data_IF_760708678628
#
_entry.id   IF_760708678628
#
_cell.length_a   1.000
_cell.length_b   1.000
_cell.length_c   1.000
_cell.angle_alpha   90.00
_cell.angle_beta   90.00
_cell.angle_gamma   90.00
#
_symmetry.space_group_name_H-M   'P 1'
#
loop_
_entity.id
_entity.type
_entity.pdbx_description
1 polymer ?
#
# COMPACT_ATOMS: atom_id res chain seq x y z
N UNK A 1 0.48 26.44 -17.78
CA UNK A 1 1.89 26.10 -18.74
C UNK A 1 2.63 26.96 -18.25
N UNK A 2 2.79 28.18 -19.10
CA UNK A 2 4.16 29.22 -18.90
C UNK A 2 4.39 29.98 -17.43
N UNK A 3 3.04 29.94 -16.77
CA UNK A 3 3.22 30.94 -15.48
C UNK A 3 3.68 30.01 -14.23
N UNK A 4 3.51 28.67 -14.69
CA UNK A 4 4.18 27.59 -13.59
C UNK A 4 5.46 26.96 -13.69
N UNK A 5 6.40 27.31 -14.59
CA UNK A 5 7.61 27.26 -15.03
C UNK A 5 8.35 28.52 -13.76
N UNK A 6 7.72 29.71 -13.90
CA UNK A 6 8.75 30.92 -13.33
C UNK A 6 8.71 30.81 -12.21
N UNK A 7 7.93 29.79 -10.66
CA UNK A 7 7.48 29.64 -9.69
C UNK A 7 8.89 28.93 -9.06
N UNK A 8 9.51 28.10 -9.81
CA UNK A 8 10.72 27.36 -9.59
C UNK A 8 12.00 28.15 -9.72
N UNK A 9 12.23 29.13 -11.03
CA UNK A 9 13.56 29.60 -10.99
C UNK A 9 13.88 30.69 -10.01
N UNK A 10 13.29 29.93 -8.40
CA UNK A 10 13.94 31.15 -7.46
C UNK A 10 13.86 30.34 -6.40
N UNK A 11 14.09 30.83 -5.29
CA UNK A 11 13.85 30.03 -3.59
C UNK A 11 12.51 29.37 -3.61
N UNK A 12 12.70 28.75 -2.59
CA UNK A 12 11.31 27.67 -1.94
C UNK A 12 10.33 29.37 -1.57
N UNK A 13 11.43 30.32 -0.36
CA UNK A 13 11.00 31.38 0.13
C UNK A 13 10.38 32.58 -0.71
N UNK A 14 10.68 32.49 -1.92
CA UNK A 14 10.60 33.60 -3.25
C UNK A 14 9.15 32.72 -4.06
N UNK A 15 8.76 31.98 -3.73
CA UNK A 15 7.94 31.12 -4.37
C UNK A 15 6.88 31.14 -3.68
N UNK A 16 6.66 30.85 -2.03
CA UNK A 16 5.76 31.63 -1.17
C UNK A 16 5.16 32.78 -1.23
N UNK A 17 6.09 33.52 -1.13
CA UNK A 17 5.97 34.97 -0.66
C UNK A 17 4.89 35.31 -2.40
N UNK A 18 4.87 34.68 -3.41
CA UNK A 18 4.18 34.85 -4.75
C UNK A 18 2.85 34.36 -4.21
N UNK A 19 2.55 33.67 -3.54
CA UNK A 19 1.34 32.46 -3.88
C UNK A 19 0.56 33.35 -2.60
N UNK A 20 1.18 33.95 -1.63
CA UNK A 20 0.42 35.48 -1.06
C UNK A 20 -0.38 35.89 -1.46
N UNK A 21 0.13 36.32 -2.29
CA UNK A 21 0.03 37.59 -3.57
C UNK A 21 -1.19 37.07 -4.27
N UNK A 22 -1.49 35.90 -4.31
CA UNK A 22 -2.40 35.75 -5.28
C UNK A 22 -3.87 35.57 -5.28
N UNK A 23 -4.99 35.66 -5.73
CA UNK A 23 -6.50 35.78 -5.96
C UNK A 23 -6.70 34.37 -5.34
N UNK A 24 -7.63 34.14 -4.51
CA UNK A 24 -8.12 32.92 -3.95
C UNK A 24 -8.24 31.67 -5.19
N UNK A 25 -8.75 32.29 -6.22
CA UNK A 25 -9.32 31.34 -7.08
C UNK A 25 -8.01 30.73 -8.34
N UNK A 26 -6.64 31.33 -8.11
CA UNK A 26 -6.07 30.91 -8.60
C UNK A 26 -4.53 30.27 -7.64
N UNK A 27 -4.99 30.56 -6.54
CA UNK A 27 -4.01 30.02 -5.34
C UNK A 27 -3.93 28.70 -5.45
N UNK A 28 -4.92 27.79 -4.90
CA UNK A 28 -4.92 26.79 -5.03
C UNK A 28 -4.15 25.86 -5.90
N UNK A 29 -4.76 26.00 -7.37
CA UNK A 29 -4.06 25.46 -8.74
C UNK A 29 -1.98 25.80 -8.32
N UNK A 30 -1.99 27.17 -7.89
CA UNK A 30 -0.09 27.53 -7.99
C UNK A 30 0.12 26.94 -6.94
N UNK A 31 -0.38 26.30 -5.48
CA UNK A 31 0.18 25.42 -4.40
C UNK A 31 0.15 24.24 -4.78
N UNK A 32 -0.56 23.61 -5.11
CA UNK A 32 -0.53 22.19 -6.51
C UNK A 32 1.13 22.42 -7.56
N UNK A 33 0.91 23.56 -8.48
CA UNK A 33 2.03 23.70 -8.84
C UNK A 33 3.54 23.79 -8.49
N UNK A 34 3.41 24.39 -7.30
CA UNK A 34 4.35 24.47 -6.21
C UNK A 34 5.14 23.28 -5.46
N UNK A 35 3.83 22.19 -5.19
CA UNK A 35 4.28 21.08 -4.27
C UNK A 35 4.97 20.36 -5.30
N UNK A 36 4.27 19.85 -7.06
CA UNK A 36 4.84 19.23 -7.95
C UNK A 36 6.28 19.46 -8.40
N UNK A 37 6.52 21.20 -8.45
CA UNK A 37 7.80 21.75 -8.37
C UNK A 37 9.35 20.91 -8.02
N UNK A 38 8.55 20.70 -6.51
CA UNK A 38 9.27 20.37 -5.32
C UNK A 38 9.81 18.88 -5.57
N UNK A 39 8.81 17.98 -6.17
CA UNK A 39 8.96 16.90 -6.55
C UNK A 39 9.91 16.63 -7.86
N UNK A 40 10.46 17.27 -8.21
CA UNK A 40 11.25 17.68 -9.22
C UNK A 40 12.64 17.40 -8.60
N UNK A 41 13.51 16.55 -9.30
CA UNK A 41 15.01 16.56 -9.06
C UNK A 41 15.92 17.83 -8.99
N UNK A 42 15.31 18.20 -10.18
CA UNK A 42 15.80 20.07 -10.30
C UNK A 42 15.31 20.88 -9.24
N UNK A 43 14.83 20.72 -8.51
CA UNK A 43 14.06 21.75 -7.29
C UNK A 43 15.46 22.38 -6.65
N UNK A 44 16.30 23.53 -6.32
CA UNK A 44 17.39 23.59 -5.62
C UNK A 44 17.01 23.90 -4.36
N UNK A 45 16.34 22.91 -3.95
CA UNK A 45 15.28 22.79 -2.62
C UNK A 45 16.59 22.14 -1.71
N UNK A 46 16.76 22.66 -0.17
CA UNK A 46 17.32 22.73 0.66
C UNK A 46 17.24 22.40 2.12
N UNK A 47 17.73 22.20 3.25
CA UNK A 47 17.19 21.75 4.61
C UNK A 47 16.50 22.70 5.26
N UNK A 48 16.96 24.09 4.90
CA UNK A 48 16.59 25.59 5.25
C UNK A 48 15.06 26.12 4.70
N UNK A 49 15.19 25.15 3.81
CA UNK A 49 13.64 25.12 2.70
C UNK A 49 12.54 24.39 3.17
N UNK A 50 12.65 23.15 3.72
CA UNK A 50 11.64 22.37 4.79
C UNK A 50 10.89 22.85 5.53
N UNK A 51 11.36 23.89 6.66
CA UNK A 51 10.65 24.78 7.56
C UNK A 51 9.88 25.55 6.94
N UNK A 52 10.24 26.34 5.74
CA UNK A 52 9.56 26.76 4.94
C UNK A 52 8.34 26.46 4.42
N UNK A 53 8.34 24.76 3.87
CA UNK A 53 7.43 24.02 3.47
C UNK A 53 5.99 23.75 4.15
N UNK A 54 6.86 23.07 5.81
CA UNK A 54 6.11 22.69 6.68
C UNK A 54 5.55 23.72 7.35
N UNK A 55 5.95 24.88 7.24
CA UNK A 55 5.64 26.15 8.36
C UNK A 55 4.05 26.58 6.91
N UNK A 56 4.32 26.93 6.19
CA UNK A 56 2.91 27.37 5.00
C UNK A 56 2.37 26.34 4.65
N UNK A 57 2.39 25.00 4.97
CA UNK A 57 1.59 24.34 4.64
C UNK A 57 0.33 23.60 6.50
N UNK A 58 1.13 24.25 7.34
CA UNK A 58 0.00 24.53 8.55
C UNK A 58 -0.79 25.76 8.42
N UNK A 59 -0.64 26.65 7.55
CA UNK A 59 -1.60 28.11 7.23
C UNK A 59 -2.64 27.59 6.04
N UNK A 60 -2.30 26.40 5.38
CA UNK A 60 -3.31 25.94 4.34
C UNK A 60 -4.55 25.23 5.02
N UNK A 61 -6.02 25.66 4.18
CA UNK A 61 -6.80 24.57 4.19
C UNK A 61 -6.54 22.93 4.15
N UNK A 62 -7.05 22.42 4.59
CA UNK A 62 -6.82 20.69 4.79
C UNK A 62 -7.07 19.94 3.48
N UNK A 63 -6.00 19.99 2.77
CA UNK A 63 -6.13 19.16 1.64
C UNK A 63 -5.07 17.59 1.45
N UNK A 64 -5.28 16.48 1.42
CA UNK A 64 -4.54 15.63 1.49
C UNK A 64 -3.50 15.17 0.62
N UNK A 65 -4.04 15.53 -0.68
CA UNK A 65 -3.38 14.71 -2.04
C UNK A 65 -2.27 15.94 -2.06
N UNK A 66 -2.43 17.58 -1.80
CA UNK A 66 -1.31 18.48 -1.57
C UNK A 66 -0.55 17.98 -0.32
N UNK A 67 -0.85 17.50 0.90
CA UNK A 67 -0.49 16.97 2.04
C UNK A 67 0.86 16.00 1.56
N UNK A 68 0.25 14.85 0.86
CA UNK A 68 0.83 13.97 0.52
C UNK A 68 2.47 14.00 -0.71
N UNK A 69 2.09 14.94 -1.89
CA UNK A 69 2.88 15.29 -2.33
C UNK A 69 4.17 16.34 -2.26
N UNK A 70 3.57 17.29 -1.04
CA UNK A 70 5.12 17.56 0.09
C UNK A 70 5.24 16.73 0.77
N UNK A 71 4.89 15.71 1.31
CA UNK A 71 5.53 14.44 1.91
C UNK A 71 6.45 13.72 1.20
N UNK A 72 6.05 13.40 0.07
CA UNK A 72 6.86 12.75 -1.11
C UNK A 72 8.47 13.58 -1.42
N UNK A 73 8.15 15.19 -1.72
CA UNK A 73 9.02 16.03 -1.55
C UNK A 73 10.00 16.26 -0.55
N UNK A 74 9.74 16.20 0.41
CA UNK A 74 10.87 16.69 1.35
C UNK A 74 11.11 15.22 2.15
N UNK A 75 10.80 14.22 1.61
CA UNK A 75 11.46 12.68 2.26
C UNK A 75 12.36 12.32 0.88
N UNK A 76 12.57 13.10 -0.25
CA UNK A 76 13.83 13.02 -1.23
C UNK A 76 14.80 14.00 -0.71
N UNK A 77 15.07 14.62 0.17
CA UNK A 77 15.50 15.25 0.82
C UNK A 77 15.96 15.06 1.72
N UNK A 78 15.08 14.77 3.29
CA UNK A 78 15.24 14.29 4.33
C UNK A 78 14.26 13.94 5.20
N UNK A 79 14.35 12.19 4.98
CA UNK A 79 13.86 11.25 5.02
C UNK A 79 12.84 11.22 6.57
N UNK A 80 13.92 11.06 7.31
CA UNK A 80 13.40 11.42 8.87
C UNK A 80 12.71 12.19 9.14
N UNK A 81 13.30 14.02 8.90
CA UNK A 81 12.51 15.01 9.39
C UNK A 81 11.16 15.04 8.53
N UNK A 82 11.18 14.49 7.49
CA UNK A 82 9.84 14.41 6.93
C UNK A 82 8.68 13.10 7.21
N UNK A 83 9.27 11.97 7.71
CA UNK A 83 8.17 11.78 8.57
C UNK A 83 8.15 11.96 10.14
N UNK A 84 9.01 12.64 10.72
CA UNK A 84 8.97 13.21 11.57
C UNK A 84 7.57 14.54 11.32
N UNK A 85 7.74 15.18 10.86
CA UNK A 85 6.81 15.84 10.16
C UNK A 85 5.58 15.30 10.00
N UNK A 86 5.10 14.20 9.30
CA UNK A 86 4.34 13.88 8.76
C UNK A 86 3.53 12.84 9.59
N UNK A 87 4.30 12.38 11.07
CA UNK A 87 3.96 11.82 11.97
C UNK A 87 3.44 13.18 13.21
N UNK A 88 3.38 14.23 13.04
CA UNK A 88 3.47 15.23 13.65
C UNK A 88 1.43 15.86 13.45
N UNK A 89 1.25 15.63 12.28
CA UNK A 89 -0.05 16.14 11.68
C UNK A 89 -0.88 14.98 12.64
N UNK A 90 -2.46 15.54 11.87
CA UNK A 90 -3.74 14.79 12.42
C UNK A 90 -4.70 14.35 11.60
N UNK A 91 -5.48 13.22 11.26
CA UNK A 91 -6.16 12.66 10.81
C UNK A 91 -5.58 11.90 9.75
N UNK A 92 -6.96 12.54 8.60
CA UNK A 92 -6.44 12.08 7.17
C UNK A 92 -5.30 12.92 6.51
N UNK A 93 -4.69 14.08 7.11
CA UNK A 93 -3.64 14.45 6.53
C UNK A 93 -2.52 13.62 7.05
N UNK A 94 -2.22 13.32 8.34
CA UNK A 94 -1.17 12.36 8.55
C UNK A 94 -1.11 11.27 8.12
N UNK A 95 -2.41 10.53 7.63
CA UNK A 95 -2.25 9.23 6.75
C UNK A 95 -1.57 9.47 5.55
N UNK A 96 -2.10 10.67 4.99
CA UNK A 96 -1.99 10.70 3.38
C UNK A 96 -0.15 11.46 3.61
N UNK A 97 0.24 12.26 4.72
CA UNK A 97 1.50 12.26 4.79
C UNK A 97 2.50 10.76 5.19
N UNK A 98 2.01 10.31 5.50
CA UNK A 98 2.72 8.93 6.12
C UNK A 98 2.87 8.05 4.82
N UNK A 99 1.70 8.07 3.95
CA UNK A 99 1.55 7.26 3.35
C UNK A 99 2.53 7.92 1.74
N UNK A 100 2.28 9.33 1.68
CA UNK A 100 3.39 9.56 0.92
C UNK A 100 4.86 9.69 0.95
N UNK A 101 5.27 9.74 2.26
CA UNK A 101 6.69 9.42 2.98
C UNK A 101 7.07 7.86 2.10
N UNK A 102 6.26 6.79 2.69
CA UNK A 102 6.54 5.40 2.42
C UNK A 102 6.64 5.61 1.21
N UNK A 103 6.01 6.07 0.50
CA UNK A 103 5.73 5.71 -1.47
C UNK A 103 6.94 5.89 -1.88
N UNK A 104 7.56 7.92 -1.30
CA UNK A 104 8.86 7.96 -2.05
C UNK A 104 9.77 7.54 -1.68
N UNK A 105 9.56 6.60 -0.28
CA UNK A 105 11.01 5.81 0.32
C UNK A 105 11.32 4.29 -0.30
N UNK A 106 9.97 3.39 -0.79
CA UNK A 106 10.02 2.39 -1.44
C UNK A 106 10.44 2.46 -3.02
N UNK A 107 10.45 3.59 -3.47
CA UNK A 107 11.17 4.03 -4.96
C UNK A 107 12.33 4.23 -4.79
N UNK A 108 12.72 4.85 -3.57
CA UNK A 108 14.41 5.43 -3.87
C UNK A 108 15.01 4.56 -3.21
N UNK A 109 14.80 4.17 -1.36
CA UNK A 109 15.40 3.26 -0.58
C UNK A 109 14.89 2.55 0.16
N UNK A 110 14.39 1.35 -0.56
CA UNK A 110 13.38 -0.26 0.34
C UNK A 110 13.92 -0.24 1.80
N UNK A 111 15.30 -0.63 1.68
CA UNK A 111 16.02 -0.65 3.36
C UNK A 111 15.50 0.21 4.37
N UNK A 112 15.56 1.72 3.91
CA UNK A 112 15.18 2.48 4.84
C UNK A 112 14.37 2.48 4.75
N UNK A 113 13.23 2.31 4.16
CA UNK A 113 11.44 2.36 4.57
C UNK A 113 11.27 1.36 5.18
N UNK A 114 12.45 -0.14 4.97
CA UNK A 114 11.76 -1.36 6.02
C UNK A 114 12.25 -0.55 7.32
N UNK A 115 13.69 0.02 7.46
CA UNK A 115 14.04 0.69 8.95
C UNK A 115 13.17 1.54 9.64
N UNK A 116 12.90 2.30 8.70
CA UNK A 116 11.89 3.63 9.18
C UNK A 116 10.29 2.76 9.94
N UNK A 117 9.68 1.95 9.14
CA UNK A 117 8.97 0.73 9.25
C UNK A 117 8.94 0.05 10.89
N UNK A 118 10.32 -0.54 11.16
CA UNK A 118 10.77 -0.83 12.43
C UNK A 118 10.47 -0.21 13.32
N UNK A 119 11.31 1.46 13.18
CA UNK A 119 11.21 2.15 14.21
C UNK A 119 9.63 2.82 15.04
N UNK A 120 8.61 2.72 13.68
CA UNK A 120 7.27 2.85 14.07
C UNK A 120 6.14 2.13 14.82
N UNK A 121 5.34 2.19 15.62
CA UNK A 121 4.80 1.73 16.19
C UNK A 121 3.09 2.14 16.03
N UNK A 122 2.17 1.54 16.44
CA UNK A 122 0.44 1.92 16.34
C UNK A 122 0.27 1.43 15.00
N UNK A 123 -1.05 1.95 14.57
CA UNK A 123 -1.53 1.82 13.38
C UNK A 123 -0.93 2.50 11.70
N UNK A 124 -0.22 3.45 12.15
CA UNK A 124 0.98 3.65 11.03
C UNK A 124 1.70 3.00 10.56
N UNK A 125 2.64 2.28 11.35
CA UNK A 125 3.38 0.74 11.39
C UNK A 125 3.04 0.24 10.07
N UNK A 126 1.61 -0.44 10.49
CA UNK A 126 1.03 -1.24 9.56
C UNK A 126 0.59 -0.38 8.30
N UNK A 127 0.29 0.19 8.21
CA UNK A 127 0.27 1.25 6.74
C UNK A 127 1.05 1.44 6.20
N UNK A 128 2.15 1.99 6.85
CA UNK A 128 3.78 2.43 5.95
C UNK A 128 4.29 0.93 5.28
N UNK A 129 3.81 -0.31 6.61
CA UNK A 129 4.25 -0.95 5.72
C UNK A 129 3.63 -2.31 5.11
N UNK A 130 2.22 -1.82 4.78
CA UNK A 130 1.89 -1.92 3.57
C UNK A 130 2.14 -1.15 2.23
N UNK A 131 2.46 0.23 2.45
CA UNK A 131 2.87 0.77 1.20
C UNK A 131 3.92 0.36 1.03
N UNK A 132 5.11 -0.17 1.30
CA UNK A 132 6.57 -0.52 0.85
C UNK A 132 5.96 -2.03 0.14
N UNK A 133 4.89 -2.80 0.70
CA UNK A 133 5.02 -4.10 0.43
C UNK A 133 4.50 -3.80 -0.81
N UNK A 134 3.23 -3.20 -1.22
CA UNK A 134 3.03 -3.12 -2.74
C UNK A 134 3.78 -2.55 -3.77
N UNK A 135 4.64 -1.46 -3.96
CA UNK A 135 5.96 -1.25 -4.11
C UNK A 135 6.96 -2.44 -4.06
N UNK A 136 7.06 -3.32 -3.39
CA UNK A 136 7.84 -4.30 -3.65
C UNK A 136 6.95 -5.82 -4.60
N UNK A 137 6.06 -5.94 -4.15
CA UNK A 137 5.39 -7.27 -4.63
C UNK A 137 5.59 -7.29 -6.31
N UNK A 138 5.28 -6.15 -7.03
CA UNK A 138 6.11 -6.28 -8.32
C UNK A 138 6.89 -7.31 -8.74
N UNK A 139 8.31 -6.85 -8.12
CA UNK A 139 9.02 -6.99 -8.14
C UNK A 139 9.86 -8.32 -8.30
N UNK A 140 9.73 -8.48 -6.63
CA UNK A 140 10.66 -9.91 -5.37
C UNK A 140 9.46 -10.21 -4.73
N UNK A 141 8.28 -10.45 -4.79
CA UNK A 141 7.18 -10.81 -4.29
C UNK A 141 7.70 -12.31 -3.28
N UNK A 142 8.45 -13.38 -3.07
CA UNK A 142 8.89 -13.73 -2.19
C UNK A 142 9.82 -12.90 -0.96
N UNK A 143 10.35 -12.15 -1.33
CA UNK A 143 11.15 -11.40 -0.25
C UNK A 143 9.94 -10.61 0.57
N UNK A 144 8.88 -9.80 -0.78
CA UNK A 144 7.66 -9.34 0.23
C UNK A 144 7.01 -9.74 1.37
N UNK A 145 6.51 -11.18 0.51
CA UNK A 145 6.24 -12.40 1.10
C UNK A 145 6.70 -12.33 3.16
N UNK A 146 7.90 -12.79 2.93
CA UNK A 146 8.87 -13.24 3.82
C UNK A 146 8.83 -12.11 5.04
N UNK A 147 8.96 -10.79 4.58
CA UNK A 147 9.04 -9.28 5.32
C UNK A 147 7.49 -9.15 5.88
N UNK A 148 6.24 -9.37 4.87
CA UNK A 148 5.37 -9.19 5.74
C UNK A 148 5.08 -10.81 7.03
N UNK A 149 5.86 -11.90 6.24
CA UNK A 149 5.85 -13.07 7.65
C UNK A 149 6.52 -12.38 9.02
N UNK A 150 7.82 -11.82 9.24
CA UNK A 150 8.42 -11.39 10.01
C UNK A 150 7.79 -10.22 11.16
N UNK A 151 6.65 -10.08 11.10
CA UNK A 151 6.14 -8.87 12.00
C UNK A 151 5.37 -10.31 13.33
N UNK A 152 5.61 -9.36 14.22
CA UNK A 152 5.71 -10.25 15.58
C UNK A 152 4.47 -10.24 15.81
N UNK A 153 2.92 -9.58 15.41
CA UNK A 153 1.73 -10.12 15.48
C UNK A 153 1.44 -10.75 14.52
N UNK A 154 0.59 -11.69 14.96
CA UNK A 154 0.02 -12.49 14.01
C UNK A 154 -0.88 -12.43 12.85
N UNK A 155 -2.01 -11.18 13.87
CA UNK A 155 -2.93 -10.47 12.66
C UNK A 155 -2.00 -9.08 11.66
N UNK A 156 -0.80 -9.00 12.34
CA UNK A 156 -0.47 -7.99 10.98
C UNK A 156 0.42 -8.92 10.28
N UNK A 157 0.83 -10.29 10.70
CA UNK A 157 1.26 -11.05 9.61
C UNK A 157 0.36 -11.07 8.56
N UNK A 158 -1.25 -11.49 8.97
CA UNK A 158 -2.17 -12.27 8.05
C UNK A 158 -2.19 -11.19 7.12
N UNK A 159 -2.61 -9.83 7.54
CA UNK A 159 -3.01 -9.03 6.71
C UNK A 159 -2.14 -8.51 6.02
N UNK A 160 -0.82 -8.42 5.99
CA UNK A 160 0.07 -8.05 5.39
C UNK A 160 0.50 -9.38 4.01
N UNK A 161 0.22 -10.19 4.69
CA UNK A 161 0.75 -11.84 3.81
C UNK A 161 -0.48 -11.71 2.60
N UNK A 162 -2.02 -11.62 3.09
CA UNK A 162 -2.87 -10.91 2.19
C UNK A 162 -2.67 -9.87 1.09
N UNK A 163 -2.32 -8.90 1.86
CA UNK A 163 -2.37 -7.80 0.66
C UNK A 163 -0.73 -8.43 -0.27
N UNK A 164 -0.05 -8.94 0.09
CA UNK A 164 0.98 -9.25 -0.82
C UNK A 164 0.51 -10.06 -1.83
N UNK A 165 -0.11 -11.44 -1.62
CA UNK A 165 -0.72 -12.54 -1.98
C UNK A 165 -1.69 -11.69 -3.35
N UNK A 166 -2.49 -10.92 -2.65
CA UNK A 166 -3.93 -10.94 -3.53
C UNK A 166 -3.00 -10.40 -5.03
N UNK A 167 -2.11 -9.52 -4.61
CA UNK A 167 -1.45 -8.81 -5.62
C UNK A 167 -0.31 -9.79 -6.92
N UNK A 168 0.10 -10.86 -5.89
CA UNK A 168 1.13 -11.91 -6.13
C UNK A 168 -0.26 -12.70 -7.47
N UNK A 169 -0.83 -12.87 -6.61
CA UNK A 169 -2.09 -13.50 -7.62
C UNK A 169 -2.65 -13.78 -8.64
N UNK A 170 -2.97 -12.16 -8.97
CA UNK A 170 -3.48 -11.36 -10.46
C UNK A 170 -2.48 -11.58 -11.35
N UNK A 171 -0.77 -11.58 -11.01
CA UNK A 171 -0.13 -11.08 -12.24
C UNK A 171 0.47 -12.97 -12.19
N UNK A 172 0.90 -13.69 -11.42
CA UNK A 172 1.40 -14.84 -11.24
C UNK A 172 0.59 -15.85 -10.43
N UNK A 173 -0.46 -16.13 -10.52
CA UNK A 173 -1.28 -16.55 -9.51
C UNK A 173 -0.75 -18.53 -9.34
N UNK A 174 0.00 -18.89 -10.24
CA UNK A 174 0.84 -20.41 -9.84
C UNK A 174 2.12 -19.91 -9.51
N UNK A 175 2.38 -19.35 -9.11
CA UNK A 175 3.52 -19.04 -8.46
C UNK A 175 2.97 -18.62 -6.89
N UNK A 176 2.19 -17.62 -7.10
CA UNK A 176 1.42 -17.86 -5.43
C UNK A 176 1.20 -18.56 -4.75
N UNK A 177 0.62 -19.10 -5.31
CA UNK A 177 -0.44 -20.52 -4.64
C UNK A 177 0.70 -21.57 -4.61
N UNK A 178 1.29 -22.12 -5.31
CA UNK A 178 3.02 -22.90 -4.76
C UNK A 178 3.73 -22.26 -3.99
N UNK A 179 3.79 -20.83 -3.36
CA UNK A 179 4.71 -20.42 -2.76
C UNK A 179 3.47 -20.54 -1.33
N UNK A 180 2.28 -19.97 -1.36
CA UNK A 180 1.15 -20.31 -0.56
C UNK A 180 0.93 -21.87 0.77
N UNK A 181 0.94 -23.07 -0.22
CA UNK A 181 0.85 -23.93 -0.21
C UNK A 181 2.27 -24.35 0.53
N UNK A 182 3.18 -24.32 0.48
CA UNK A 182 4.54 -24.08 1.28
C UNK A 182 4.38 -23.45 2.68
N UNK A 183 4.05 -22.52 2.73
CA UNK A 183 3.46 -22.05 4.50
C UNK A 183 3.00 -23.03 5.35
N UNK A 184 3.94 -23.12 6.67
CA UNK A 184 3.30 -23.50 7.72
C UNK A 184 1.92 -24.03 7.87
N UNK A 185 1.08 -24.92 8.12
CA UNK A 185 -0.19 -25.41 8.21
C UNK A 185 -0.43 -24.29 9.52
N UNK A 186 -1.80 -24.11 9.57
CA UNK A 186 -2.35 -23.19 10.77
C UNK A 186 -2.88 -22.06 9.66
N UNK A 187 -3.39 -21.06 11.25
CA UNK A 187 -4.50 -20.04 10.95
C UNK A 187 -3.96 -19.23 10.12
N UNK A 188 -2.96 -18.86 9.93
CA UNK A 188 -2.11 -17.35 9.03
C UNK A 188 -2.32 -18.26 7.10
N UNK A 189 -2.13 -19.51 7.24
CA UNK A 189 -2.04 -20.12 6.11
C UNK A 189 -3.07 -20.18 5.61
N UNK A 190 -4.35 -20.77 6.28
CA UNK A 190 -5.85 -20.46 5.86
C UNK A 190 -6.31 -20.31 5.65
N UNK A 191 -5.76 -18.09 6.67
CA UNK A 191 -6.94 -17.13 6.45
C UNK A 191 -6.21 -17.01 5.05
N UNK A 192 -5.05 -16.94 4.78
CA UNK A 192 -4.30 -16.20 3.51
C UNK A 192 -5.17 -17.20 2.12
N UNK A 193 -4.80 -18.80 2.48
CA UNK A 193 -5.45 -19.36 1.37
C UNK A 193 -7.09 -18.74 0.83
N UNK A 194 -7.46 -18.35 2.22
CA UNK A 194 -9.15 -17.97 1.43
C UNK A 194 -9.27 -16.94 1.00
N UNK A 195 -8.66 -16.24 1.36
CA UNK A 195 -8.36 -14.69 0.13
C UNK A 195 -7.83 -14.83 -1.34
N UNK A 196 -7.04 -16.19 -1.37
CA UNK A 196 -6.05 -16.22 -2.37
C UNK A 196 -7.48 -17.39 -3.53
N UNK A 197 -7.98 -17.93 -2.72
CA UNK A 197 -9.18 -19.21 -3.64
C UNK A 197 -9.90 -18.06 -4.54
N UNK A 198 -10.55 -16.87 -3.37
CA UNK A 198 -11.31 -15.87 -3.93
C UNK A 198 -10.72 -15.50 -5.31
N UNK A 199 -10.02 -14.66 -4.98
CA UNK A 199 -8.47 -14.30 -6.07
C UNK A 199 -8.72 -14.55 -7.57
N UNK A 200 -8.44 -16.31 -7.21
CA UNK A 200 -7.99 -17.05 -8.43
C UNK A 200 -9.07 -17.57 -8.96
N UNK A 201 -10.43 -17.76 -8.46
CA UNK A 201 -11.19 -18.69 -8.55
C UNK A 201 -12.13 -18.56 -9.88
N UNK A 202 -12.00 -17.36 -10.31
CA UNK A 202 -13.11 -17.25 -11.98
C UNK A 202 -11.85 -17.71 -13.10
N UNK A 203 -10.73 -17.08 -12.86
CA UNK A 203 -9.88 -17.05 -14.24
C UNK A 203 -8.87 -18.87 -13.61
N UNK A 204 -8.74 -19.13 -12.83
CA UNK A 204 -7.65 -20.54 -12.07
C UNK A 204 -8.58 -21.32 -11.40
N UNK A 205 -9.42 -21.61 -12.06
CA UNK A 205 -10.80 -22.45 -10.55
C UNK A 205 -9.91 -23.96 -10.28
N UNK A 206 -8.94 -23.93 -11.09
CA UNK A 206 -7.98 -25.38 -10.66
C UNK A 206 -6.94 -24.78 -9.40
N UNK A 207 -6.52 -23.96 -9.27
CA UNK A 207 -5.61 -23.01 -8.16
C UNK A 207 -6.70 -23.06 -7.18
N UNK A 208 -7.95 -22.50 -6.78
CA UNK A 208 -9.19 -22.71 -6.02
C UNK A 208 -9.20 -23.75 -5.43
N UNK A 209 -9.44 -24.47 -6.07
CA UNK A 209 -9.48 -26.16 -5.66
C UNK A 209 -8.32 -26.48 -5.13
N UNK A 210 -7.30 -26.22 -5.80
CA UNK A 210 -5.93 -26.63 -4.26
C UNK A 210 -5.98 -26.24 -3.30
N UNK A 211 -6.41 -24.73 -3.21
CA UNK A 211 -6.30 -23.82 -1.92
C UNK A 211 -7.10 -24.26 -0.91
N UNK A 212 -8.72 -25.15 -1.74
CA UNK A 212 -9.38 -25.74 -0.98
C UNK A 212 -8.99 -27.09 0.02
N UNK A 213 -7.92 -27.61 -0.54
CA UNK A 213 -7.53 -28.76 0.10
C UNK A 213 -6.69 -28.87 0.74
N UNK A 214 -5.78 -27.69 0.92
CA UNK A 214 -4.72 -26.94 2.17
C UNK A 214 -5.22 -26.55 3.64
N UNK A 215 -6.47 -26.10 3.10
CA UNK A 215 -7.42 -25.13 4.05
C UNK A 215 -8.09 -25.96 5.14
N UNK A 216 -7.35 -26.14 6.49
CA UNK A 216 -7.51 -27.21 7.55
C UNK A 216 -8.75 -26.39 8.45
N UNK A 217 -9.47 -25.13 8.59
CA UNK A 217 -10.40 -24.24 9.17
C UNK A 217 -11.57 -25.45 8.67
N UNK A 218 -12.60 -25.32 9.27
CA UNK A 218 -13.92 -25.69 9.37
C UNK A 218 -14.45 -24.54 7.97
N UNK A 219 -14.23 -23.22 8.86
CA UNK A 219 -15.01 -22.24 8.59
C UNK A 219 -13.99 -21.71 6.80
N UNK A 220 -12.84 -21.61 6.94
CA UNK A 220 -12.22 -21.82 5.28
C UNK A 220 -12.79 -22.59 4.62
N UNK A 221 -12.84 -23.85 4.67
CA UNK A 221 -13.11 -24.83 3.82
C UNK A 221 -14.74 -24.50 3.43
N UNK A 222 -15.45 -23.92 4.46
CA UNK A 222 -17.16 -24.10 3.90
C UNK A 222 -17.10 -22.40 3.05
N UNK A 223 -16.01 -21.76 3.63
CA UNK A 223 -16.35 -20.43 2.61
C UNK A 223 -15.66 -21.11 1.07
N UNK A 224 -14.94 -21.36 1.38
CA UNK A 224 -14.05 -21.69 -0.36
C UNK A 224 -14.98 -22.72 -1.10
N UNK A 225 -15.28 -24.23 -0.20
CA UNK A 225 -16.18 -24.67 -0.95
C UNK A 225 -17.74 -24.71 -1.14
N UNK A 226 -17.97 -23.76 -0.49
CA UNK A 226 -19.57 -22.65 -0.85
C UNK A 226 -19.26 -22.26 -2.60
N UNK A 227 -17.92 -22.02 -2.34
CA UNK A 227 -17.72 -20.81 -3.78
C UNK A 227 -17.51 -21.47 -4.92
N UNK A 228 -16.67 -22.71 -4.72
CA UNK A 228 -16.44 -23.87 -5.88
C UNK A 228 -17.89 -24.33 -6.23
N UNK A 229 -18.96 -25.06 -4.91
CA UNK A 229 -20.22 -25.06 -5.51
C UNK A 229 -20.79 -23.89 -6.15
N UNK A 230 -20.96 -23.37 -5.90
CA UNK A 230 -21.83 -21.89 -6.97
C UNK A 230 -21.13 -22.05 -7.97
N UNK A 231 -19.54 -22.06 -8.17
CA UNK A 231 -19.34 -21.38 -9.52
C UNK A 231 -19.35 -22.79 -10.31
N UNK A 232 -19.16 -24.00 -9.57
CA UNK A 232 -19.21 -25.29 -10.80
C UNK A 232 -20.71 -25.36 -11.40
N UNK A 233 -21.65 -24.99 -10.43
CA UNK A 233 -23.43 -25.09 -11.03
C UNK A 233 -23.27 -23.95 -11.82
N UNK A 234 -22.57 -22.59 -11.88
CA UNK A 234 -23.09 -21.80 -13.14
C UNK A 234 -22.27 -22.58 -14.71
N UNK A 235 -21.46 -22.90 -13.87
CA UNK A 235 -20.47 -23.43 -15.57
C UNK A 235 -21.27 -24.87 -16.27
N UNK A 236 -21.97 -25.74 -15.47
CA UNK A 236 -22.93 -26.55 -15.42
C UNK A 236 -22.19 -27.82 -15.06
N UNK A 237 -20.99 -27.09 -14.59
CA UNK A 237 -20.55 -29.22 -13.81
C UNK A 237 -21.55 -29.54 -12.67
N UNK A 238 -22.33 -30.15 -12.82
CA UNK A 238 -23.05 -30.27 -12.31
C UNK A 238 -22.59 -31.94 -11.12
N UNK A 239 -21.16 -32.65 -11.80
CA UNK A 239 -20.85 -33.24 -10.83
C UNK A 239 -19.74 -32.70 -10.21
N UNK A 240 -18.86 -32.21 -10.00
CA UNK A 240 -17.91 -30.64 -9.11
C UNK A 240 -18.91 -30.09 -8.05
N UNK A 241 -19.97 -29.56 -8.44
CA UNK A 241 -20.98 -28.91 -7.80
C UNK A 241 -21.73 -29.58 -6.75
N UNK A 242 -21.55 -31.31 -7.05
CA UNK A 242 -22.56 -32.25 -6.33
C UNK A 242 -20.86 -32.86 -5.24
N UNK A 243 -19.85 -32.87 -5.42
CA UNK A 243 -18.66 -32.96 -5.37
C UNK A 243 -18.27 -31.67 -3.98
N UNK A 244 -18.60 -30.72 -4.19
CA UNK A 244 -18.39 -29.60 -3.00
C UNK A 244 -19.86 -29.57 -2.45
N UNK A 245 -20.81 -29.76 -2.70
CA UNK A 245 -22.18 -30.08 -1.60
C UNK A 245 -22.15 -31.38 -0.60
N UNK A 246 -21.17 -32.43 -0.99
CA UNK A 246 -21.27 -33.17 -0.06
C UNK A 246 -20.42 -32.81 0.95
N UNK A 247 -19.09 -32.55 0.39
CA UNK A 247 -17.87 -31.84 1.33
C UNK A 247 -18.47 -30.84 2.48
N UNK A 248 -19.20 -29.84 2.10
CA UNK A 248 -20.18 -29.64 2.96
C UNK A 248 -20.82 -29.86 3.81
N UNK A 249 -21.08 -30.88 3.51
CA UNK A 249 -22.31 -31.95 4.63
C UNK A 249 -21.42 -32.34 5.85
N UNK A 250 -20.30 -32.69 5.79
CA UNK A 250 -19.35 -32.81 6.58
C UNK A 250 -18.72 -32.04 7.62
N UNK A 251 -18.33 -30.82 7.30
CA UNK A 251 -18.02 -29.89 7.72
C UNK A 251 -19.31 -29.09 9.25
#
# INVERSE_FOLDING_TARGET
MAVMSGLVTGSVAGALSRLESMPDGVREHAEQGLAQALLTPTAAFGSEDIDLVVDWHSTLEPDNDLTMMLSMALTKREPERALAWALSLTGDRRQAAVKGAFLSLAADDRELAKRLVGEMHGQDRLEAARTVLHAEVDDVPRTALAWALSFESETHRIELANSVLYSWCRKDPDAAVAELVDLPAGRLRDKVAESAAVTVLIERPDLAERLFQIIESHEGRRLVGLMLHRFNRIEGDSEKAAYYREELSKL
#
